data_IF_636149057670
#
_entry.id   IF_636149057670
#
_cell.length_a   1.000
_cell.length_b   1.000
_cell.length_c   1.000
_cell.angle_alpha   90.00
_cell.angle_beta   90.00
_cell.angle_gamma   90.00
#
_symmetry.space_group_name_H-M   'P 1'
#
loop_
_entity.id
_entity.type
_entity.pdbx_description
1 polymer ?
#
# COMPACT_ATOMS: atom_id res chain seq x y z
N UNK A 1 -33.63 -8.00 -10.45
CA UNK A 1 -32.37 -9.02 -10.67
C UNK A 1 -31.46 -8.01 -10.97
N UNK A 2 -30.66 -7.81 -9.90
CA UNK A 2 -29.43 -6.89 -10.69
C UNK A 2 -27.97 -7.80 -11.05
N UNK A 3 -27.55 -7.33 -12.39
CA UNK A 3 -26.63 -7.90 -13.17
C UNK A 3 -25.86 -8.26 -12.27
N UNK A 4 -24.47 -8.92 -12.86
CA UNK A 4 -23.38 -9.80 -12.39
C UNK A 4 -22.47 -8.83 -12.35
N UNK A 5 -21.73 -7.81 -11.10
CA UNK A 5 -20.61 -6.66 -11.56
C UNK A 5 -19.25 -8.04 -11.88
N UNK A 6 -19.46 -7.67 -13.19
CA UNK A 6 -18.23 -7.99 -14.14
C UNK A 6 -17.56 -6.75 -14.22
N UNK A 7 -16.68 -6.17 -13.40
CA UNK A 7 -15.95 -5.45 -13.91
C UNK A 7 -15.01 -5.97 -14.39
N UNK A 8 -15.14 -4.58 -16.24
CA UNK A 8 -14.03 -5.32 -17.53
C UNK A 8 -12.78 -5.46 -16.36
N UNK A 9 -11.20 -5.80 -16.37
CA UNK A 9 -10.54 -6.43 -16.52
C UNK A 9 -9.43 -5.19 -17.35
N UNK A 10 -10.71 -3.98 -17.67
CA UNK A 10 -10.13 -2.82 -18.35
C UNK A 10 -9.80 -1.47 -17.96
N UNK A 11 -10.27 -1.25 -16.39
CA UNK A 11 -10.34 -0.03 -16.01
C UNK A 11 -9.23 0.16 -15.27
N UNK A 12 -8.96 1.34 -15.23
CA UNK A 12 -7.62 1.80 -14.65
C UNK A 12 -7.16 2.00 -13.02
N UNK A 13 -8.09 2.02 -12.78
CA UNK A 13 -7.99 1.55 -10.80
C UNK A 13 -7.70 -0.12 -10.64
N UNK A 14 -8.05 -0.41 -11.16
CA UNK A 14 -8.08 -2.32 -10.70
C UNK A 14 -6.42 -2.54 -11.32
N UNK A 15 -6.03 -2.10 -12.64
CA UNK A 15 -4.59 -2.26 -13.05
C UNK A 15 -3.18 -1.42 -12.05
N UNK A 16 -4.19 -0.10 -11.42
CA UNK A 16 -3.34 0.53 -10.50
C UNK A 16 -2.86 -0.21 -9.47
N UNK A 17 -4.15 -0.72 -8.92
CA UNK A 17 -4.35 -1.69 -7.72
C UNK A 17 -3.48 -2.98 -8.34
N UNK A 18 -3.62 -3.79 -8.88
CA UNK A 18 -2.93 -4.77 -9.16
C UNK A 18 -1.40 -4.88 -9.33
N UNK A 19 -0.67 -3.40 -9.65
CA UNK A 19 0.86 -3.17 -9.81
C UNK A 19 1.05 -2.83 -7.96
N UNK A 20 0.56 -2.35 -7.53
CA UNK A 20 0.59 -1.72 -6.32
C UNK A 20 0.54 -2.61 -5.55
N UNK A 21 -0.05 -3.56 -5.61
CA UNK A 21 -0.48 -4.90 -5.19
C UNK A 21 1.11 -6.11 -5.27
N UNK A 22 1.42 -5.82 -6.48
CA UNK A 22 2.21 -6.71 -6.68
C UNK A 22 3.97 -6.05 -6.51
N UNK A 23 4.21 -4.94 -6.58
CA UNK A 23 5.24 -4.28 -6.18
C UNK A 23 5.01 -3.92 -4.33
N UNK A 24 4.14 -3.85 -3.70
CA UNK A 24 4.43 -3.84 -2.39
C UNK A 24 3.94 -5.36 -1.82
N UNK A 25 3.79 -6.42 -2.61
CA UNK A 25 3.79 -7.81 -2.54
C UNK A 25 4.82 -8.16 -2.40
N UNK A 26 5.49 -8.04 -3.38
CA UNK A 26 7.26 -7.90 -3.95
C UNK A 26 8.28 -7.68 -2.87
N UNK A 27 8.57 -6.18 -2.50
CA UNK A 27 9.12 -5.41 -1.35
C UNK A 27 8.44 -5.73 0.13
N UNK A 28 7.30 -6.51 0.45
CA UNK A 28 7.33 -7.24 1.28
C UNK A 28 8.28 -8.58 1.73
N UNK A 29 8.13 -9.24 0.55
CA UNK A 29 9.04 -10.53 0.16
C UNK A 29 10.65 -10.16 0.16
N UNK A 30 10.82 -8.92 -0.31
CA UNK A 30 12.45 -8.70 -0.11
C UNK A 30 12.71 -8.32 1.34
N UNK A 31 11.65 -7.95 1.98
CA UNK A 31 12.33 -6.90 3.31
C UNK A 31 12.26 -8.67 4.08
N UNK A 32 11.10 -9.60 4.01
CA UNK A 32 11.15 -11.01 4.52
C UNK A 32 12.34 -11.31 4.43
N UNK A 33 13.21 -11.37 3.41
CA UNK A 33 14.42 -12.30 2.69
C UNK A 33 16.04 -11.43 3.33
N UNK A 34 16.03 -10.08 3.00
CA UNK A 34 16.67 -8.89 3.61
C UNK A 34 16.19 -7.76 4.47
N UNK A 35 15.96 -7.98 5.12
CA UNK A 35 15.17 -6.79 6.07
C UNK A 35 16.62 -5.52 5.97
N UNK A 36 17.54 -5.36 6.44
CA UNK A 36 18.49 -4.39 5.93
C UNK A 36 18.28 -3.87 4.93
N UNK A 37 18.39 -4.63 4.04
CA UNK A 37 18.08 -3.82 2.56
C UNK A 37 17.16 -2.38 2.19
N UNK A 38 16.11 -2.27 3.16
CA UNK A 38 14.61 -1.78 2.71
C UNK A 38 14.67 -1.25 4.01
N UNK A 39 14.78 -1.22 5.39
CA UNK A 39 14.48 -0.75 6.38
C UNK A 39 15.20 0.60 6.68
N UNK A 40 16.31 1.30 6.28
CA UNK A 40 16.84 2.48 6.36
C UNK A 40 16.73 2.57 7.92
N UNK A 41 16.97 1.77 8.55
CA UNK A 41 17.02 1.43 9.93
C UNK A 41 18.36 1.38 10.35
N UNK A 42 18.83 1.72 11.09
CA UNK A 42 20.29 1.83 12.11
C UNK A 42 20.21 -0.28 12.48
N UNK A 43 21.31 -0.56 12.01
CA UNK A 43 21.61 -2.37 12.09
C UNK A 43 22.96 -1.93 12.84
N UNK A 44 22.85 -2.30 14.59
CA UNK A 44 23.36 -2.16 15.24
C UNK A 44 24.50 -3.67 15.56
N UNK A 45 25.67 -4.14 15.81
CA UNK A 45 26.43 -5.24 15.90
C UNK A 45 26.30 -6.43 16.63
N UNK A 46 25.46 -5.10 18.01
CA UNK A 46 24.78 -5.97 19.37
C UNK A 46 23.72 -5.47 19.34
N UNK A 47 22.55 -6.46 19.57
CA UNK A 47 21.42 -6.08 19.99
C UNK A 47 21.50 -6.23 21.63
N UNK A 48 20.72 -4.92 21.93
CA UNK A 48 20.73 -4.83 23.79
C UNK A 48 19.65 -5.77 23.77
N UNK A 49 19.38 -6.28 25.25
CA UNK A 49 17.48 -6.58 25.84
C UNK A 49 16.37 -6.36 25.34
N UNK A 50 15.73 -6.78 24.78
CA UNK A 50 14.27 -5.54 24.33
C UNK A 50 14.39 -5.14 23.22
N UNK A 51 15.74 -5.36 22.37
CA UNK A 51 16.00 -5.15 21.05
C UNK A 51 14.38 -5.50 19.98
N UNK A 52 13.23 -5.68 19.80
CA UNK A 52 12.01 -6.23 18.56
C UNK A 52 12.34 -5.65 17.37
N UNK A 53 13.32 -5.23 17.07
CA UNK A 53 13.26 -4.36 15.33
C UNK A 53 13.02 -5.47 14.59
N UNK A 54 13.60 -6.54 14.71
CA UNK A 54 13.92 -7.57 13.35
C UNK A 54 12.07 -8.63 13.29
N UNK A 55 12.21 -8.29 15.19
CA UNK A 55 10.52 -8.69 14.89
C UNK A 55 9.52 -8.28 14.21
N UNK A 56 9.42 -6.66 14.91
CA UNK A 56 8.87 -5.36 14.22
C UNK A 56 8.86 -5.26 12.49
N UNK A 57 10.26 -5.51 12.19
CA UNK A 57 10.52 -5.38 10.64
C UNK A 57 9.68 -6.92 10.23
N UNK A 58 10.49 -7.55 10.23
CA UNK A 58 9.69 -9.16 9.87
C UNK A 58 8.15 -9.02 9.84
N UNK A 59 7.56 -8.77 10.77
CA UNK A 59 5.73 -8.59 10.87
C UNK A 59 5.49 -7.30 9.90
N UNK A 60 5.89 -6.16 10.03
CA UNK A 60 5.92 -5.50 9.11
C UNK A 60 5.67 -6.01 7.78
N UNK A 61 6.85 -6.64 7.14
CA UNK A 61 7.13 -7.00 5.98
C UNK A 61 6.11 -8.38 5.47
N UNK A 62 5.31 -9.12 6.23
CA UNK A 62 4.32 -9.72 6.21
C UNK A 62 2.77 -9.39 6.38
N UNK A 63 2.55 -7.87 6.89
CA UNK A 63 1.71 -6.93 6.65
C UNK A 63 1.48 -6.32 5.10
N UNK A 64 2.73 -6.15 4.50
CA UNK A 64 3.17 -5.58 3.15
C UNK A 64 2.85 -6.91 2.16
N UNK A 65 2.98 -7.84 2.62
CA UNK A 65 2.63 -9.02 1.78
C UNK A 65 1.35 -9.30 1.61
N UNK A 66 0.36 -9.50 3.33
CA UNK A 66 -1.10 -9.33 3.02
C UNK A 66 -1.57 -8.57 2.24
N UNK A 67 -1.27 -7.52 2.27
CA UNK A 67 -1.78 -6.15 1.90
C UNK A 67 -1.77 -6.47 0.22
N UNK A 68 -0.50 -6.56 -0.15
CA UNK A 68 -0.43 -6.71 -1.52
C UNK A 68 -1.02 -7.96 -2.30
N UNK A 69 -1.54 -8.74 -1.31
CA UNK A 69 -2.43 -9.87 -1.97
C UNK A 69 -3.48 -9.55 -1.90
N UNK A 70 -4.36 -8.39 -1.14
CA UNK A 70 -5.41 -7.86 -0.56
C UNK A 70 -5.98 -6.88 -2.14
N UNK A 71 -4.87 -6.36 -2.57
CA UNK A 71 -5.04 -5.74 -3.48
C UNK A 71 -5.65 -6.33 -4.96
N UNK A 72 -4.58 -7.47 -5.21
CA UNK A 72 -4.76 -8.66 -6.24
C UNK A 72 -6.09 -8.97 -6.14
N UNK A 73 -6.33 -9.66 -5.22
CA UNK A 73 -7.81 -10.05 -5.01
C UNK A 73 -9.00 -9.28 -5.40
N UNK A 74 -8.57 -8.08 -4.40
CA UNK A 74 -9.88 -6.87 -4.95
C UNK A 74 -9.67 -6.55 -6.70
N UNK A 75 -8.73 -6.52 -7.12
CA UNK A 75 -8.52 -6.15 -8.67
C UNK A 75 -9.09 -7.27 -9.69
N UNK A 76 -8.54 -8.82 -9.04
CA UNK A 76 -9.38 -9.98 -9.73
C UNK A 76 -10.80 -9.85 -9.43
N UNK A 77 -10.98 -9.73 -8.35
CA UNK A 77 -12.70 -9.56 -7.99
C UNK A 77 -13.19 -8.27 -8.52
N UNK A 78 -13.01 -7.42 -8.80
CA UNK A 78 -13.27 -6.29 -9.83
C UNK A 78 -14.44 -5.35 -8.35
N UNK A 79 -14.46 -5.46 -7.62
CA UNK A 79 -15.59 -5.16 -6.02
C UNK A 79 -15.10 -3.40 -6.57
N UNK A 80 -16.02 -2.67 -6.55
CA UNK A 80 -16.16 -1.17 -7.15
C UNK A 80 -16.13 -0.52 -5.78
N UNK A 81 -16.32 -0.91 -4.81
CA UNK A 81 -15.64 -0.28 -3.59
C UNK A 81 -14.41 -0.59 -3.11
N UNK A 82 -13.87 -1.58 -3.56
CA UNK A 82 -12.56 -1.62 -3.16
C UNK A 82 -11.42 -0.27 -3.15
N UNK A 83 -11.45 0.50 -4.60
CA UNK A 83 -10.40 1.37 -5.15
C UNK A 83 -10.66 3.01 -4.07
N UNK A 84 -11.83 2.92 -3.83
CA UNK A 84 -12.44 3.76 -2.37
C UNK A 84 -11.62 3.58 -1.01
N UNK A 85 -11.91 2.47 -1.03
CA UNK A 85 -11.30 1.97 0.11
C UNK A 85 -9.91 2.21 0.72
N UNK A 86 -8.90 1.82 -0.39
CA UNK A 86 -7.40 1.61 -0.19
C UNK A 86 -7.56 2.81 -0.48
N UNK A 87 -7.82 4.02 -0.98
CA UNK A 87 -7.80 5.15 -1.03
C UNK A 87 -7.59 5.75 0.54
N UNK A 88 -9.19 5.38 1.07
CA UNK A 88 -9.27 6.17 2.87
C UNK A 88 -8.06 5.58 3.63
N UNK A 89 -7.75 4.33 2.97
CA UNK A 89 -7.06 3.70 4.18
C UNK A 89 -5.16 3.84 4.22
N UNK A 90 -4.97 4.14 2.71
CA UNK A 90 -3.62 4.64 2.33
C UNK A 90 -3.43 6.28 2.67
N UNK A 91 -4.29 6.90 2.71
CA UNK A 91 -4.40 8.31 3.38
C UNK A 91 -4.53 8.36 4.87
N UNK A 92 -5.16 7.71 5.09
CA UNK A 92 -5.32 7.26 7.03
C UNK A 92 -3.49 7.07 7.26
N UNK A 93 -2.64 5.31 6.68
CA UNK A 93 -1.55 5.70 7.20
C UNK A 93 -0.51 6.53 6.49
N UNK A 94 -0.56 7.65 5.41
CA UNK A 94 0.51 8.57 5.58
C UNK A 94 0.38 9.95 6.08
N UNK A 95 -1.26 10.09 6.31
CA UNK A 95 -1.21 11.13 7.38
C UNK A 95 -0.62 10.47 9.35
N UNK A 96 -1.51 9.31 9.69
CA UNK A 96 -0.81 8.39 10.58
C UNK A 96 0.97 8.73 11.01
N UNK A 97 1.58 7.96 9.54
CA UNK A 97 3.31 7.93 9.53
C UNK A 97 4.01 9.38 9.53
N UNK A 98 3.62 10.28 8.58
CA UNK A 98 3.73 11.78 8.98
C UNK A 98 3.80 12.47 10.28
N UNK A 99 2.53 11.96 11.25
CA UNK A 99 2.14 12.42 12.15
C UNK A 99 3.17 12.22 13.57
N UNK A 100 3.35 10.78 13.51
CA UNK A 100 4.26 10.42 14.56
C UNK A 100 6.18 10.55 14.11
N UNK A 101 5.95 10.72 12.96
CA UNK A 101 7.70 11.28 12.30
C UNK A 101 7.92 12.84 12.97
N UNK A 102 6.74 13.76 12.66
CA UNK A 102 6.71 14.91 12.58
C UNK A 102 6.50 15.53 14.18
N UNK A 103 5.82 14.79 15.23
CA UNK A 103 6.00 14.89 16.47
C UNK A 103 7.41 14.32 17.29
N UNK A 104 7.76 13.58 16.50
CA UNK A 104 9.20 12.89 17.13
C UNK A 104 8.57 11.37 17.84
N UNK A 105 7.62 11.26 16.99
CA UNK A 105 7.40 9.86 18.02
C UNK A 105 7.81 8.69 17.43
N UNK A 106 8.46 8.74 16.12
CA UNK A 106 8.77 7.80 15.30
C UNK A 106 10.10 8.47 14.67
N UNK A 107 11.21 7.58 13.89
CA UNK A 107 12.48 7.94 12.73
C UNK A 107 11.57 9.13 11.78
N UNK A 108 12.24 9.90 11.10
CA UNK A 108 12.34 10.64 10.26
C UNK A 108 11.81 9.84 8.94
N UNK A 109 12.83 8.66 9.12
CA UNK A 109 12.59 7.83 7.70
C UNK A 109 11.15 7.00 7.96
N UNK A 110 9.86 7.29 8.77
CA UNK A 110 8.96 7.19 8.19
C UNK A 110 7.91 8.13 7.39
N UNK A 111 8.52 9.38 7.05
CA UNK A 111 8.26 10.02 5.65
C UNK A 111 8.30 9.24 4.96
N UNK A 112 9.35 8.86 4.69
CA UNK A 112 9.47 8.20 2.95
C UNK A 112 8.19 7.19 3.31
N UNK A 113 8.18 6.05 4.22
CA UNK A 113 6.90 5.65 4.44
C UNK A 113 5.37 5.85 3.81
N UNK A 114 5.30 7.42 4.89
CA UNK A 114 4.19 7.94 4.29
C UNK A 114 4.53 8.90 2.75
N UNK A 115 5.01 9.21 2.69
CA UNK A 115 4.90 9.92 0.79
C UNK A 115 4.59 8.05 0.08
N UNK A 116 4.77 7.41 0.32
CA UNK A 116 4.76 6.17 -0.22
C UNK A 116 3.35 6.15 -0.40
N UNK A 117 2.84 5.72 0.51
CA UNK A 117 1.48 5.63 0.89
C UNK A 117 0.24 7.11 0.20
N UNK A 118 0.76 8.29 0.15
CA UNK A 118 -0.38 9.10 -0.15
C UNK A 118 0.00 9.32 -1.88
N UNK A 119 1.27 8.93 -2.41
CA UNK A 119 1.58 8.39 -4.22
C UNK A 119 0.72 7.60 -3.87
N UNK A 120 0.65 6.33 -3.63
CA UNK A 120 -0.29 5.38 -3.76
C UNK A 120 -2.06 5.73 -3.69
N UNK A 121 -2.07 5.95 -2.94
CA UNK A 121 -3.58 7.00 -2.63
C UNK A 121 -4.16 7.98 -3.76
N UNK A 122 -2.99 8.73 -4.08
CA UNK A 122 -3.05 9.36 -5.07
C UNK A 122 -3.56 8.82 -6.69
N UNK A 123 -2.40 7.99 -6.63
CA UNK A 123 -2.54 7.11 -7.79
C UNK A 123 -3.66 6.78 -7.93
N UNK A 124 -4.32 5.64 -7.06
CA UNK A 124 -5.49 5.02 -7.39
C UNK A 124 -6.93 5.95 -7.13
N UNK A 125 -7.11 7.10 -6.71
CA UNK A 125 -7.76 8.25 -6.77
C UNK A 125 -7.26 8.71 -8.53
N UNK A 126 -6.44 9.02 -8.68
CA UNK A 126 -6.17 9.11 -10.09
C UNK A 126 -7.21 8.03 -11.47
N UNK A 127 -6.66 7.60 -11.06
CA UNK A 127 -7.21 6.26 -12.03
C UNK A 127 -8.34 5.76 -12.05
N UNK A 128 -9.22 6.28 -10.39
CA UNK A 128 -10.54 6.01 -10.50
C UNK A 128 -11.27 7.19 -10.96
N UNK A 129 -10.58 8.58 -11.27
CA UNK A 129 -11.17 9.65 -11.56
C UNK A 129 -11.24 9.44 -13.13
N UNK A 130 -10.21 9.05 -13.67
CA UNK A 130 -9.98 8.31 -15.54
C UNK A 130 -11.46 7.45 -15.42
N UNK A 131 -11.00 6.98 -14.53
CA UNK A 131 -12.01 5.95 -15.27
C UNK A 131 -13.64 6.68 -15.47
N UNK A 132 -14.63 7.13 -14.23
CA UNK A 132 -15.38 7.84 -14.20
C UNK A 132 -15.27 8.95 -15.36
N UNK A 133 -14.31 9.56 -15.65
CA UNK A 133 -13.95 10.47 -17.10
C UNK A 133 -14.67 9.63 -18.49
N UNK A 134 -14.07 8.32 -18.63
CA UNK A 134 -14.63 7.85 -20.01
C UNK A 134 -15.74 7.64 -19.83
N UNK A 135 -16.21 7.03 -18.72
CA UNK A 135 -17.72 6.46 -18.45
C UNK A 135 -18.38 7.40 -18.98
N UNK A 136 -18.16 9.20 -18.57
CA UNK A 136 -19.34 10.36 -18.48
C UNK A 136 -18.85 10.66 -20.78
N UNK A 137 -18.62 10.17 -21.59
CA UNK A 137 -18.10 10.71 -22.36
C UNK A 137 -19.35 10.04 -23.43
N UNK A 138 -19.79 10.68 -23.96
CA UNK A 138 -20.92 10.32 -25.39
C UNK A 138 -19.82 9.73 -25.94
N UNK A 139 -20.17 8.68 -26.80
CA UNK A 139 -19.90 7.76 -28.17
C UNK A 139 -19.82 8.33 -28.94
#
# INVERSE_FOLDING_TARGET
MPLPFYARPRDAAFWTLAALGTIGGALGMLGVVSPERLSGFENPPERGPGDHTAAVLGSSSFAAIGEGGAYLLGAARGWPGFPTFVIARRALMAGGLAGLAVTGRAPRAFLHAAGWEALGAAAVAGALWLDRRNAARPA
#
